data_IF_924566651868
#
_entry.id   IF_924566651868
#
_cell.length_a   1.000
_cell.length_b   1.000
_cell.length_c   1.000
_cell.angle_alpha   90.00
_cell.angle_beta   90.00
_cell.angle_gamma   90.00
#
_symmetry.space_group_name_H-M   'P 1'
#
loop_
_entity.id
_entity.type
_entity.pdbx_description
1 polymer ?
#
# COMPACT_ATOMS: atom_id res chain seq x y z
N UNK A 1 -21.42 4.18 -63.22
CA UNK A 1 -21.42 2.85 -61.93
C UNK A 1 -20.41 2.25 -61.99
N UNK A 2 -19.41 2.85 -60.99
CA UNK A 2 -18.31 2.07 -61.10
C UNK A 2 -17.53 1.47 -60.03
N UNK A 3 -18.81 0.51 -59.09
CA UNK A 3 -18.57 -0.10 -57.69
C UNK A 3 -16.67 -0.57 -57.87
N UNK A 4 -15.99 0.60 -57.38
CA UNK A 4 -14.22 -0.04 -57.06
C UNK A 4 -14.34 -0.58 -55.94
N UNK A 5 -14.45 -1.98 -55.72
CA UNK A 5 -14.71 -2.31 -53.76
C UNK A 5 -13.18 -2.16 -53.24
N UNK A 6 -13.50 -1.19 -52.55
CA UNK A 6 -12.46 -0.97 -51.58
C UNK A 6 -11.86 -2.53 -50.75
N UNK A 7 -11.12 -2.69 -51.00
CA UNK A 7 -9.71 -4.26 -50.72
C UNK A 7 -9.73 -3.75 -49.28
N UNK A 8 -10.38 -4.26 -48.20
CA UNK A 8 -10.25 -4.19 -46.93
C UNK A 8 -9.55 -5.45 -46.70
N UNK A 9 -8.02 -5.21 -47.01
CA UNK A 9 -7.27 -6.09 -46.41
C UNK A 9 -6.99 -5.86 -44.64
N UNK A 10 -8.00 -6.61 -44.11
CA UNK A 10 -7.48 -7.35 -43.02
C UNK A 10 -6.37 -6.90 -42.52
N UNK A 11 -5.50 -5.87 -41.58
CA UNK A 11 -4.58 -5.97 -41.36
C UNK A 11 -3.80 -6.93 -40.60
N UNK A 12 -3.12 -8.04 -41.22
CA UNK A 12 -2.65 -9.15 -40.46
C UNK A 12 -2.03 -8.85 -39.05
N UNK A 13 -2.54 -9.14 -37.66
CA UNK A 13 -2.27 -8.96 -36.61
C UNK A 13 -0.50 -9.50 -36.75
N UNK A 14 0.49 -8.77 -36.12
CA UNK A 14 1.78 -9.36 -35.64
C UNK A 14 2.47 -9.65 -34.56
N UNK A 15 2.80 -10.76 -34.50
CA UNK A 15 3.14 -10.73 -33.24
C UNK A 15 4.92 -10.35 -32.59
N UNK A 16 5.08 -9.80 -31.82
CA UNK A 16 6.41 -9.47 -31.58
C UNK A 16 6.98 -10.79 -31.17
N UNK A 17 8.49 -10.86 -31.26
CA UNK A 17 9.83 -11.44 -31.09
C UNK A 17 9.31 -11.52 -29.55
N UNK A 18 8.80 -13.08 -28.80
CA UNK A 18 8.76 -13.22 -27.44
C UNK A 18 9.96 -12.92 -26.28
N UNK A 19 11.09 -12.84 -26.98
CA UNK A 19 12.19 -12.60 -26.39
C UNK A 19 11.98 -11.36 -25.95
N UNK A 20 11.36 -10.05 -26.15
CA UNK A 20 11.56 -8.85 -26.55
C UNK A 20 11.04 -8.27 -24.90
N UNK A 21 10.00 -8.99 -24.71
CA UNK A 21 9.47 -8.60 -22.78
C UNK A 21 10.87 -9.66 -22.42
N UNK A 22 10.86 -10.62 -22.47
CA UNK A 22 11.99 -11.25 -21.60
C UNK A 22 11.26 -12.31 -21.07
N UNK A 23 11.80 -13.64 -20.56
CA UNK A 23 10.93 -14.33 -19.66
C UNK A 23 10.44 -13.95 -18.34
N UNK A 24 9.80 -14.31 -17.40
CA UNK A 24 9.13 -13.56 -16.34
C UNK A 24 9.49 -15.24 -15.30
N UNK A 25 10.38 -14.97 -14.38
CA UNK A 25 10.46 -15.79 -12.84
C UNK A 25 9.83 -15.59 -12.18
N UNK A 26 9.42 -14.08 -12.03
CA UNK A 26 8.45 -13.78 -10.63
C UNK A 26 9.50 -12.94 -9.89
N UNK A 27 10.74 -12.65 -10.26
CA UNK A 27 11.98 -11.99 -9.62
C UNK A 27 11.15 -10.35 -9.52
N UNK A 28 11.20 -9.93 -10.21
CA UNK A 28 10.71 -8.20 -10.79
C UNK A 28 8.90 -8.35 -10.79
N UNK A 29 9.05 -7.39 -10.58
CA UNK A 29 7.40 -6.53 -10.64
C UNK A 29 6.90 -6.68 -11.85
N UNK A 30 5.36 -7.69 -11.44
CA UNK A 30 4.96 -8.01 -12.79
C UNK A 30 4.12 -6.74 -13.84
N UNK A 31 3.59 -5.83 -13.04
CA UNK A 31 2.94 -4.35 -13.35
C UNK A 31 3.98 -4.23 -14.89
N UNK A 32 5.15 -4.00 -14.19
CA UNK A 32 6.17 -3.72 -15.15
C UNK A 32 6.78 -4.34 -16.07
N UNK A 33 6.59 -5.78 -16.23
CA UNK A 33 7.03 -6.72 -17.12
C UNK A 33 5.64 -6.73 -17.73
N UNK A 34 4.54 -6.54 -17.22
CA UNK A 34 3.35 -6.50 -18.20
C UNK A 34 3.23 -5.21 -19.11
N UNK A 35 3.36 -4.07 -18.41
CA UNK A 35 3.35 -3.16 -19.47
C UNK A 35 4.48 -3.12 -20.59
N UNK A 36 5.36 -3.85 -20.57
CA UNK A 36 6.82 -4.06 -21.34
C UNK A 36 6.20 -5.01 -22.40
N UNK A 37 5.59 -5.84 -21.88
CA UNK A 37 4.73 -6.81 -23.00
C UNK A 37 3.77 -6.79 -23.95
N UNK A 38 2.83 -5.12 -23.29
CA UNK A 38 1.91 -4.72 -24.10
C UNK A 38 2.36 -3.28 -24.69
N UNK A 39 3.18 -3.03 -24.41
CA UNK A 39 4.55 -1.98 -25.59
C UNK A 39 5.07 -3.07 -26.47
N UNK A 40 5.18 -3.90 -26.45
CA UNK A 40 5.71 -5.23 -27.54
C UNK A 40 4.58 -5.18 -28.41
N UNK A 41 3.83 -5.89 -28.14
CA UNK A 41 2.57 -6.18 -29.42
C UNK A 41 2.28 -4.40 -29.74
N UNK A 42 2.24 -3.49 -29.10
CA UNK A 42 1.59 -2.32 -30.01
C UNK A 42 2.72 -1.67 -30.49
N UNK A 43 4.51 -1.64 -30.56
CA UNK A 43 5.23 -1.65 -30.80
C UNK A 43 5.27 -2.27 -32.78
N UNK A 44 4.51 -3.22 -32.79
CA UNK A 44 4.78 -3.96 -34.24
C UNK A 44 3.51 -3.86 -34.53
N UNK A 45 2.60 -3.46 -34.16
CA UNK A 45 0.99 -3.72 -34.43
C UNK A 45 0.21 -2.08 -34.58
N UNK A 46 1.14 -0.79 -34.88
CA UNK A 46 0.74 0.42 -34.93
C UNK A 46 -0.59 1.12 -33.56
N UNK A 47 0.63 0.62 -32.50
CA UNK A 47 -0.76 1.23 -31.54
C UNK A 47 -1.81 0.10 -30.99
N UNK A 48 -2.01 -1.02 -31.52
CA UNK A 48 -3.08 -1.98 -31.50
C UNK A 48 -2.76 -2.75 -30.24
N UNK A 49 -3.64 -3.25 -29.39
CA UNK A 49 -3.51 -4.05 -28.11
C UNK A 49 -3.90 -5.58 -28.92
N UNK A 50 -3.41 -6.48 -28.40
CA UNK A 50 -3.13 -8.18 -28.58
C UNK A 50 -5.09 -8.42 -28.26
N UNK A 51 -5.32 -9.73 -28.83
CA UNK A 51 -6.51 -10.17 -28.36
C UNK A 51 -6.00 -10.98 -26.87
N UNK A 52 -7.76 -11.19 -26.55
CA UNK A 52 -6.93 -12.12 -25.23
C UNK A 52 -6.54 -13.29 -25.21
N UNK A 53 -6.95 -13.95 -26.16
CA UNK A 53 -6.39 -15.12 -26.74
C UNK A 53 -4.49 -15.36 -26.94
N UNK A 54 -4.48 -13.92 -28.08
CA UNK A 54 -2.99 -14.10 -28.46
C UNK A 54 -1.96 -13.41 -27.17
N UNK A 55 -2.58 -12.87 -26.47
CA UNK A 55 -2.09 -12.19 -25.13
C UNK A 55 -1.72 -12.99 -24.25
N UNK A 56 -2.57 -13.81 -23.78
CA UNK A 56 -2.78 -14.87 -22.66
C UNK A 56 -1.91 -15.74 -23.11
N UNK A 57 -1.44 -16.62 -23.95
CA UNK A 57 -0.39 -16.92 -25.29
C UNK A 57 0.96 -16.37 -24.90
N UNK A 58 1.09 -15.60 -25.16
CA UNK A 58 2.46 -15.05 -25.02
C UNK A 58 2.52 -14.58 -23.98
N UNK A 59 2.05 -14.44 -22.72
CA UNK A 59 2.19 -14.61 -21.50
C UNK A 59 2.66 -15.84 -20.82
N UNK A 60 1.75 -16.89 -20.85
CA UNK A 60 1.85 -18.42 -20.88
C UNK A 60 3.53 -18.41 -21.08
N UNK A 61 3.58 -18.53 -22.19
CA UNK A 61 4.99 -18.61 -22.70
C UNK A 61 6.25 -18.49 -22.76
N UNK A 62 6.17 -17.10 -21.47
CA UNK A 62 6.82 -15.97 -21.13
C UNK A 62 7.25 -16.63 -20.02
N UNK A 63 5.75 -17.16 -19.07
CA UNK A 63 6.69 -17.23 -17.65
C UNK A 63 7.69 -18.54 -17.45
N UNK A 64 8.63 -18.31 -16.87
CA UNK A 64 9.52 -19.56 -16.17
C UNK A 64 9.39 -19.88 -15.15
N UNK A 65 10.26 -20.74 -13.99
CA UNK A 65 10.58 -20.40 -12.35
C UNK A 65 9.37 -21.35 -12.08
N UNK A 66 9.00 -20.07 -11.25
CA UNK A 66 8.36 -20.07 -9.95
C UNK A 66 7.04 -19.06 -10.74
N UNK A 67 6.81 -18.51 -11.52
CA UNK A 67 5.75 -17.66 -12.03
C UNK A 67 4.96 -18.54 -13.05
N UNK A 68 5.80 -19.93 -13.86
CA UNK A 68 5.06 -20.63 -13.94
C UNK A 68 4.85 -21.94 -13.49
N UNK A 69 5.08 -22.12 -12.30
CA UNK A 69 4.97 -23.26 -11.70
C UNK A 69 3.35 -22.87 -10.74
N UNK A 70 3.22 -21.30 -10.17
CA UNK A 70 2.37 -20.60 -9.91
C UNK A 70 1.08 -21.04 -10.74
N UNK A 71 1.27 -20.24 -12.18
CA UNK A 71 -0.28 -20.57 -13.06
C UNK A 71 -0.52 -22.29 -13.57
N UNK A 72 0.53 -23.21 -12.89
CA UNK A 72 0.53 -24.59 -13.54
C UNK A 72 -0.22 -24.68 -12.20
N UNK A 73 0.06 -24.62 -11.08
CA UNK A 73 -0.62 -24.76 -9.56
C UNK A 73 -2.60 -24.15 -9.25
N UNK A 74 -2.78 -23.33 -10.19
CA UNK A 74 -3.67 -22.71 -9.89
C UNK A 74 -5.08 -22.95 -10.74
N UNK A 75 -5.85 -23.58 -10.29
CA UNK A 75 -6.81 -24.54 -11.23
C UNK A 75 -7.52 -23.11 -12.11
N UNK A 76 -8.01 -22.16 -11.43
CA UNK A 76 -8.03 -20.64 -12.11
C UNK A 76 -7.41 -20.01 -13.57
N UNK A 77 -6.39 -20.26 -13.08
CA UNK A 77 -5.26 -19.87 -13.91
C UNK A 77 -5.24 -20.50 -15.33
N UNK A 78 -4.70 -22.09 -15.11
CA UNK A 78 -4.87 -23.09 -15.81
C UNK A 78 -6.42 -22.85 -17.08
N UNK A 79 -7.28 -23.04 -16.36
CA UNK A 79 -8.38 -22.58 -17.10
C UNK A 79 -9.11 -21.67 -17.77
N UNK A 80 -7.70 -20.19 -17.88
CA UNK A 80 -7.84 -19.33 -18.60
C UNK A 80 -7.08 -19.52 -19.85
N UNK A 81 -5.75 -20.27 -19.61
CA UNK A 81 -4.87 -20.61 -20.30
C UNK A 81 -5.35 -22.00 -21.03
N UNK A 82 -6.23 -22.94 -20.53
CA UNK A 82 -6.87 -23.72 -21.68
C UNK A 82 -8.05 -22.73 -22.63
N UNK A 83 -8.98 -22.25 -21.99
CA UNK A 83 -9.56 -21.43 -22.73
C UNK A 83 -8.96 -20.46 -24.21
N UNK A 84 -7.63 -19.68 -23.70
CA UNK A 84 -7.05 -19.36 -24.81
C UNK A 84 -6.27 -20.09 -25.87
N UNK A 85 -5.87 -20.91 -25.64
CA UNK A 85 -5.87 -22.33 -26.12
C UNK A 85 -6.44 -22.78 -27.13
N UNK A 86 -7.78 -22.29 -26.75
CA UNK A 86 -9.01 -22.66 -28.14
C UNK A 86 -9.67 -22.20 -28.30
N UNK A 87 -9.24 -20.73 -28.06
CA UNK A 87 -9.84 -19.35 -28.53
C UNK A 87 -11.32 -19.01 -28.26
N UNK A 88 -11.29 -19.47 -27.02
CA UNK A 88 -12.36 -19.15 -26.09
C UNK A 88 -11.73 -17.73 -25.00
N UNK A 89 -10.75 -17.51 -24.70
CA UNK A 89 -10.73 -16.78 -23.72
C UNK A 89 -11.62 -15.27 -23.62
N UNK A 90 -11.93 -14.68 -22.93
CA UNK A 90 -12.56 -13.32 -22.76
C UNK A 90 -11.21 -12.24 -22.42
N UNK A 91 -12.28 -11.03 -22.46
CA UNK A 91 -11.37 -9.84 -21.62
C UNK A 91 -11.32 -10.26 -20.49
N UNK A 92 -12.20 -10.43 -19.88
CA UNK A 92 -12.39 -10.88 -18.60
C UNK A 92 -11.59 -11.71 -17.80
N UNK A 93 -11.00 -12.72 -18.85
CA UNK A 93 -10.16 -13.84 -18.29
C UNK A 93 -8.59 -13.44 -18.30
N UNK A 94 -8.60 -12.27 -19.21
CA UNK A 94 -6.87 -11.24 -19.18
C UNK A 94 -7.01 -10.32 -18.29
N UNK A 95 -8.21 -9.62 -17.47
CA UNK A 95 -8.31 -9.05 -16.39
C UNK A 95 -7.95 -9.88 -15.50
N UNK A 96 -8.40 -10.97 -15.18
CA UNK A 96 -7.78 -11.86 -14.00
C UNK A 96 -7.18 -12.62 -13.87
N UNK A 97 -6.12 -12.84 -15.12
CA UNK A 97 -4.90 -13.54 -15.60
C UNK A 97 -3.54 -12.13 -14.90
N UNK A 98 -3.81 -11.45 -15.29
CA UNK A 98 -3.11 -10.14 -14.96
C UNK A 98 -2.71 -9.57 -13.66
N UNK A 99 -4.14 -9.73 -13.12
CA UNK A 99 -4.68 -9.27 -11.64
C UNK A 99 -3.91 -10.87 -10.44
N UNK A 100 -4.36 -11.69 -11.33
CA UNK A 100 -3.53 -13.20 -10.61
C UNK A 100 -1.99 -12.60 -10.14
N UNK A 101 -1.36 -12.34 -11.17
CA UNK A 101 0.41 -12.05 -11.44
C UNK A 101 0.52 -11.06 -10.57
N UNK A 102 -0.23 -9.85 -11.20
CA UNK A 102 -0.32 -8.52 -9.84
C UNK A 102 -0.27 -8.62 -8.95
N UNK A 103 -0.95 -9.47 -8.45
CA UNK A 103 -0.98 -9.69 -6.96
C UNK A 103 0.40 -10.27 -6.25
N UNK A 104 0.00 -11.91 -6.76
CA UNK A 104 1.16 -12.64 -5.95
C UNK A 104 3.00 -11.74 -6.50
N UNK A 105 2.90 -11.14 -7.45
CA UNK A 105 4.35 -10.62 -7.98
C UNK A 105 4.20 -9.09 -7.78
N UNK A 106 3.53 -8.35 -7.11
CA UNK A 106 3.65 -6.82 -6.84
C UNK A 106 5.37 -6.82 -6.53
N UNK A 107 5.57 -5.61 -6.53
CA UNK A 107 6.47 -5.02 -5.79
C UNK A 107 6.46 -4.97 -4.36
N UNK A 108 7.13 -5.94 -3.68
CA UNK A 108 7.37 -5.99 -2.25
C UNK A 108 8.00 -4.18 -2.33
N UNK A 109 7.45 -3.27 -1.94
CA UNK A 109 7.84 -2.14 -1.26
C UNK A 109 9.36 -3.18 -0.65
N UNK A 110 10.67 -2.42 -0.71
CA UNK A 110 11.60 -3.03 -0.27
C UNK A 110 10.68 -3.40 1.16
N UNK A 111 11.31 -4.42 2.23
CA UNK A 111 10.84 -4.61 3.14
C UNK A 111 11.82 -3.54 4.18
N UNK A 112 11.61 -2.62 4.05
CA UNK A 112 11.91 -1.28 5.00
C UNK A 112 11.22 -2.25 6.32
N UNK A 113 11.91 -3.31 7.28
CA UNK A 113 11.51 -4.86 7.82
C UNK A 113 10.24 -4.04 8.40
N UNK A 114 9.38 -4.84 7.67
CA UNK A 114 7.55 -5.16 8.07
C UNK A 114 8.18 -4.53 9.86
N UNK A 115 7.81 -3.17 10.21
CA UNK A 115 7.65 -2.79 11.27
C UNK A 115 6.68 -3.95 12.53
N UNK A 116 7.24 -5.30 12.05
CA UNK A 116 6.25 -6.50 13.31
C UNK A 116 6.86 -5.93 14.64
N UNK A 117 5.74 -5.30 15.17
CA UNK A 117 4.93 -5.54 16.20
C UNK A 117 5.95 -6.43 17.61
N UNK A 118 7.41 -6.50 16.88
CA UNK A 118 7.88 -7.70 18.29
C UNK A 118 9.04 -6.14 18.41
N UNK A 119 8.77 -5.38 19.59
CA UNK A 119 10.11 -4.66 20.46
C UNK A 119 10.09 -3.14 20.23
N UNK A 120 9.13 -2.65 19.63
CA UNK A 120 8.90 -0.81 20.44
C UNK A 120 9.21 -1.09 21.75
N UNK A 121 10.17 -0.91 22.26
CA UNK A 121 10.06 -0.74 24.16
C UNK A 121 9.87 1.25 23.41
N UNK A 122 8.31 1.15 23.53
CA UNK A 122 7.47 2.40 24.23
C UNK A 122 7.71 2.92 25.66
N UNK A 123 8.40 2.29 26.32
CA UNK A 123 8.40 3.01 27.51
C UNK A 123 10.00 3.66 27.59
N UNK A 124 10.14 4.60 28.40
CA UNK A 124 11.24 6.20 28.32
C UNK A 124 11.88 4.88 29.24
N UNK A 125 13.69 4.84 28.85
CA UNK A 125 14.57 4.63 29.57
C UNK A 125 15.02 4.76 30.65
N UNK A 126 14.98 4.68 31.80
CA UNK A 126 15.65 5.15 33.55
C UNK A 126 16.46 6.28 32.70
N UNK A 127 17.68 6.22 32.11
CA UNK A 127 18.08 7.29 31.67
C UNK A 127 18.13 8.12 30.64
N UNK A 128 16.83 7.99 30.07
CA UNK A 128 16.57 8.38 28.71
C UNK A 128 16.37 10.19 29.68
N UNK A 129 16.63 10.92 28.86
CA UNK A 129 16.11 12.71 28.87
C UNK A 129 14.10 12.55 28.30
N UNK A 130 13.25 13.41 29.06
CA UNK A 130 12.30 13.41 28.06
C UNK A 130 11.63 13.17 26.65
N UNK A 131 13.20 14.63 26.51
CA UNK A 131 13.27 15.18 24.90
C UNK A 131 13.61 13.90 23.88
N UNK A 132 14.61 13.14 24.15
CA UNK A 132 14.98 11.97 23.48
C UNK A 132 14.12 11.34 23.46
N UNK A 133 13.35 10.63 24.57
CA UNK A 133 12.19 9.69 24.24
C UNK A 133 11.16 10.23 23.24
N UNK A 134 10.71 11.33 23.69
CA UNK A 134 9.56 12.11 23.01
C UNK A 134 10.17 12.14 21.42
N UNK A 135 11.14 12.51 20.68
CA UNK A 135 11.54 12.60 18.99
C UNK A 135 11.83 11.03 19.15
N UNK A 136 12.59 10.15 19.64
CA UNK A 136 12.45 8.55 19.17
C UNK A 136 11.00 8.15 18.98
N UNK A 137 10.52 8.42 19.85
CA UNK A 137 8.10 7.94 20.17
C UNK A 137 7.58 8.39 18.29
N UNK A 138 8.07 9.95 18.49
CA UNK A 138 7.54 10.31 17.43
C UNK A 138 7.68 9.99 15.72
N UNK A 139 9.40 9.78 15.69
CA UNK A 139 9.80 9.20 14.70
C UNK A 139 9.22 7.76 14.44
N UNK A 140 9.22 7.07 15.43
CA UNK A 140 8.63 5.55 14.87
C UNK A 140 7.37 5.74 15.04
N UNK A 141 6.17 6.67 15.74
CA UNK A 141 4.75 6.80 14.95
C UNK A 141 4.48 7.31 13.88
N UNK A 142 5.33 8.34 13.03
CA UNK A 142 5.30 9.03 11.70
C UNK A 142 5.77 7.61 10.35
N UNK A 143 6.80 7.15 11.03
CA UNK A 143 7.35 5.36 10.21
C UNK A 143 6.24 4.66 9.96
N UNK A 144 5.52 4.21 10.76
CA UNK A 144 3.95 3.82 10.97
C UNK A 144 2.90 4.39 10.61
N UNK A 145 3.26 5.58 9.82
CA UNK A 145 1.76 5.89 9.10
C UNK A 145 1.03 6.55 10.15
N UNK A 146 1.56 7.10 11.63
CA UNK A 146 0.72 7.54 12.12
C UNK A 146 0.75 9.32 11.93
N UNK A 147 -0.12 10.20 11.58
CA UNK A 147 -0.10 11.69 10.97
C UNK A 147 -0.89 11.92 12.45
N UNK A 148 0.08 13.25 12.85
CA UNK A 148 -0.55 14.13 13.99
C UNK A 148 -1.90 14.82 13.14
N UNK A 149 -2.75 14.42 14.26
CA UNK A 149 -4.52 14.77 13.94
C UNK A 149 -3.91 16.63 13.92
N UNK A 150 -5.23 17.21 13.08
CA UNK A 150 -4.76 18.42 12.25
C UNK A 150 -5.30 18.82 14.00
N UNK A 151 -4.67 19.67 14.42
CA UNK A 151 -4.77 20.75 15.62
C UNK A 151 -5.36 21.71 14.98
N UNK A 152 -6.74 21.49 15.23
CA UNK A 152 -7.27 23.04 14.55
C UNK A 152 -7.70 23.97 15.53
N UNK A 153 -6.59 24.75 14.96
CA UNK A 153 -6.11 26.09 15.95
C UNK A 153 -7.11 27.15 16.35
N UNK A 154 -8.31 27.18 16.08
CA UNK A 154 -9.64 27.81 16.46
C UNK A 154 -10.65 27.06 17.35
N UNK A 155 -10.31 25.67 17.98
CA UNK A 155 -10.95 25.34 19.18
C UNK A 155 -10.64 25.71 20.52
N UNK A 156 -11.29 26.97 21.18
CA UNK A 156 -11.13 27.67 22.41
C UNK A 156 -11.27 26.30 23.48
N UNK A 157 -10.12 26.04 24.40
CA UNK A 157 -9.86 25.17 25.09
C UNK A 157 -11.37 25.37 25.73
N UNK A 158 -12.18 23.97 26.23
CA UNK A 158 -12.54 23.86 27.23
C UNK A 158 -12.92 24.46 28.53
N UNK A 159 -13.50 24.53 29.08
CA UNK A 159 -13.58 24.75 30.57
C UNK A 159 -12.88 24.05 31.18
N UNK A 160 -12.98 22.94 31.40
CA UNK A 160 -12.62 21.82 31.95
C UNK A 160 -10.57 21.66 31.63
N UNK A 161 -10.57 21.73 30.43
CA UNK A 161 -9.10 21.91 29.76
C UNK A 161 -8.18 22.85 30.51
N UNK A 162 -8.98 24.31 30.41
CA UNK A 162 -8.68 25.91 30.86
C UNK A 162 -8.45 25.46 32.58
N UNK A 163 -9.14 24.52 33.21
CA UNK A 163 -9.20 24.65 34.59
C UNK A 163 -7.84 23.54 34.70
N UNK A 164 -7.55 22.69 34.07
CA UNK A 164 -6.67 21.58 34.64
C UNK A 164 -5.40 22.35 34.06
N UNK A 165 -5.06 23.32 33.01
CA UNK A 165 -4.09 23.87 32.58
C UNK A 165 -4.12 24.82 33.57
N UNK A 166 -4.55 25.79 34.48
CA UNK A 166 -4.31 26.76 35.35
C UNK A 166 -3.68 25.88 36.77
N UNK A 167 -4.68 24.74 37.31
CA UNK A 167 -4.09 24.02 38.21
C UNK A 167 -2.61 23.55 38.42
N UNK A 168 -2.09 23.35 37.10
CA UNK A 168 -0.48 22.75 36.72
C UNK A 168 -0.39 23.93 36.69
N UNK A 169 -0.29 25.20 35.54
CA UNK A 169 0.82 26.74 36.32
C UNK A 169 0.47 26.36 37.52
N UNK A 170 -0.32 26.55 38.31
CA UNK A 170 0.02 27.15 39.95
C UNK A 170 0.48 26.38 40.37
N UNK A 171 0.35 25.18 40.68
CA UNK A 171 1.08 24.29 40.90
C UNK A 171 2.97 24.48 40.55
N UNK A 172 3.72 24.84 39.41
CA UNK A 172 5.03 25.07 39.35
C UNK A 172 4.89 26.21 39.98
N UNK A 173 4.29 26.92 39.83
CA UNK A 173 4.10 28.42 40.80
C UNK A 173 4.65 28.67 42.17
N UNK A 174 4.40 27.55 43.17
CA UNK A 174 3.97 27.80 43.98
C UNK A 174 2.95 28.20 45.14
N UNK A 175 2.26 28.81 43.87
CA UNK A 175 0.72 29.22 44.52
C UNK A 175 -0.38 28.45 44.96
N UNK A 176 -0.66 28.34 46.14
CA UNK A 176 -1.67 27.53 46.62
C UNK A 176 -3.14 28.39 46.43
N UNK A 177 -4.40 27.42 46.26
CA UNK A 177 -5.68 27.66 45.83
C UNK A 177 -6.24 28.33 47.45
N UNK A 178 -6.75 29.46 47.32
CA UNK A 178 -6.79 30.41 48.74
C UNK A 178 -8.07 29.02 49.62
N UNK A 179 -8.68 28.24 48.20
CA UNK A 179 -9.61 27.25 49.14
C UNK A 179 -8.94 26.23 49.95
N UNK A 180 -7.95 25.92 49.95
CA UNK A 180 -6.85 24.98 50.82
C UNK A 180 -6.72 25.17 51.74
N UNK A 181 -6.84 26.84 52.39
CA UNK A 181 -6.52 27.24 53.66
C UNK A 181 -7.67 27.07 54.60
N UNK A 182 -9.26 26.84 53.97
CA UNK A 182 -10.19 27.25 55.06
C UNK A 182 -10.57 25.59 55.43
N UNK A 183 -9.61 24.52 54.96
CA UNK A 183 -10.41 22.90 55.62
C UNK A 183 -9.22 23.24 56.57
N UNK A 184 -8.18 23.49 57.29
CA UNK A 184 -7.58 23.48 58.17
C UNK A 184 -7.15 23.83 59.64
N UNK A 185 -8.65 24.85 59.72
CA UNK A 185 -8.88 25.72 60.70
C UNK A 185 -10.20 24.99 61.85
N UNK A 186 -10.53 23.87 61.47
CA UNK A 186 -11.38 23.53 62.44
C UNK A 186 -11.17 21.87 63.00
N UNK A 187 -10.21 22.05 63.48
CA UNK A 187 -9.57 20.89 64.56
C UNK A 187 -8.39 21.53 65.16
N UNK A 188 -9.03 22.24 66.28
CA UNK A 188 -8.07 21.97 67.65
C UNK A 188 -8.87 23.27 68.51
N UNK A 189 -9.23 22.15 69.35
CA UNK A 189 -10.20 22.45 70.87
C UNK A 189 -11.04 21.67 71.12
N UNK A 190 -10.48 20.83 71.96
CA UNK A 190 -11.07 19.90 72.80
C UNK A 190 -10.18 18.64 73.52
N UNK A 191 -9.84 19.58 75.03
CA UNK A 191 -9.13 18.82 76.08
C UNK A 191 -8.88 19.74 76.65
N UNK A 192 -9.57 20.06 77.62
CA UNK A 192 -9.19 19.58 79.51
C UNK A 192 -10.79 19.89 80.28
#
# INVERSE_FOLDING_TARGET
MSSSLTSSLEAAFKLPVISAPGSFDGSSDATRWLTKLQWSFQAVNEGRDADPNTFIKAMNMALEGQAATYVDSSELLRSIVSRASHGSATQDDLADFRRALTDRYHPNFVDEPALTSSNFEMRQGADEPLFAYHTRVVGLLRRAGGKDAPSGDDTPLSIAEKYILNVLSNRKRGVIPRWCILSASSDRGSRS
#
